data_IF_797394282403
#
_entry.id   IF_797394282403
#
_cell.length_a   1.000
_cell.length_b   1.000
_cell.length_c   1.000
_cell.angle_alpha   90.00
_cell.angle_beta   90.00
_cell.angle_gamma   90.00
#
_symmetry.space_group_name_H-M   'P 1'
#
loop_
_entity.id
_entity.type
_entity.pdbx_description
1 polymer ?
#
# COMPACT_ATOMS: atom_id res chain seq x y z
N UNK A 1 -6.87 12.04 23.90
CA UNK A 1 -7.19 10.98 23.22
C UNK A 1 -6.78 10.15 21.90
N UNK A 2 -5.51 10.86 20.89
CA UNK A 2 -4.87 9.98 20.55
C UNK A 2 -4.30 9.08 20.84
N UNK A 3 -3.61 8.86 22.16
CA UNK A 3 -3.29 7.72 22.70
C UNK A 3 -3.79 6.13 23.14
N UNK A 4 -5.16 6.69 23.67
CA UNK A 4 -6.14 6.02 23.68
C UNK A 4 -6.73 5.09 22.98
N UNK A 5 -6.85 6.30 21.38
CA UNK A 5 -7.22 4.70 20.41
C UNK A 5 -6.14 4.25 19.76
N UNK A 6 -5.31 4.70 19.80
CA UNK A 6 -3.91 3.65 19.30
C UNK A 6 -3.68 2.47 20.75
N UNK A 7 -3.86 2.71 21.62
CA UNK A 7 -3.45 1.55 22.89
C UNK A 7 -4.91 0.53 22.42
N UNK A 8 -6.01 1.05 22.34
CA UNK A 8 -7.16 -0.01 22.00
C UNK A 8 -7.24 -0.52 20.98
N UNK A 9 -6.64 0.08 19.79
CA UNK A 9 -6.26 -0.69 18.81
C UNK A 9 -5.54 -2.02 18.42
N UNK A 10 -4.47 -1.40 19.21
CA UNK A 10 -3.52 -2.37 19.46
C UNK A 10 -3.53 -3.70 20.62
N UNK A 11 -4.61 -3.56 21.57
CA UNK A 11 -5.15 -4.51 22.60
C UNK A 11 -5.86 -5.08 21.43
N UNK A 12 -7.14 -4.60 20.64
CA UNK A 12 -8.19 -5.78 19.57
C UNK A 12 -7.69 -6.35 18.77
N UNK A 13 -6.18 -5.83 18.25
CA UNK A 13 -5.33 -6.49 17.31
C UNK A 13 -4.60 -7.80 18.25
N UNK A 14 -4.34 -7.98 19.38
CA UNK A 14 -3.51 -8.36 20.18
C UNK A 14 -4.67 -9.67 20.91
N UNK A 15 -5.80 -9.33 21.03
CA UNK A 15 -6.98 -10.55 21.23
C UNK A 15 -7.11 -11.14 20.20
N UNK A 16 -7.46 -10.41 19.03
CA UNK A 16 -7.43 -11.21 18.00
C UNK A 16 -6.86 -12.15 17.05
N UNK A 17 -4.98 -11.58 17.29
CA UNK A 17 -4.33 -12.80 17.30
C UNK A 17 -4.48 -14.35 18.07
N UNK A 18 -4.69 -13.89 19.41
CA UNK A 18 -4.99 -14.81 20.13
C UNK A 18 -6.19 -16.07 20.38
N UNK A 19 -7.16 -14.77 19.73
CA UNK A 19 -8.54 -15.88 19.38
C UNK A 19 -8.38 -16.56 18.13
N UNK A 20 -7.78 -15.98 17.27
CA UNK A 20 -7.51 -16.55 15.85
C UNK A 20 -6.32 -17.87 16.33
N UNK A 21 -5.31 -17.95 16.82
CA UNK A 21 -4.49 -18.99 17.28
C UNK A 21 -5.08 -19.84 17.86
N UNK A 22 -5.90 -19.67 19.38
CA UNK A 22 -6.49 -20.86 19.73
C UNK A 22 -7.44 -21.59 18.96
N UNK A 23 -8.71 -20.74 18.43
CA UNK A 23 -9.77 -21.49 17.87
C UNK A 23 -9.79 -21.94 16.64
N UNK A 24 -8.58 -21.16 15.60
CA UNK A 24 -8.01 -21.78 14.17
C UNK A 24 -6.88 -22.39 13.69
N UNK A 25 -6.53 -22.77 14.64
CA UNK A 25 -5.03 -23.30 14.69
C UNK A 25 -4.11 -23.64 12.90
N UNK A 26 -5.07 -23.26 12.19
CA UNK A 26 -4.44 -23.19 10.64
C UNK A 26 -4.51 -21.85 9.78
N UNK A 27 -4.83 -21.02 10.10
CA UNK A 27 -5.01 -19.89 9.49
C UNK A 27 -3.77 -18.78 9.14
N UNK A 28 -2.42 -19.31 8.75
CA UNK A 28 -1.23 -18.64 8.88
C UNK A 28 -1.44 -17.79 8.39
N UNK A 29 -2.35 -17.38 7.39
CA UNK A 29 -2.29 -15.83 6.18
C UNK A 29 -2.92 -15.53 7.32
N UNK A 30 -3.89 -15.54 8.23
CA UNK A 30 -4.03 -14.27 9.20
C UNK A 30 -3.34 -14.32 10.44
N UNK A 31 -2.99 -14.88 10.84
CA UNK A 31 -1.74 -14.89 11.85
C UNK A 31 -0.73 -13.83 11.55
N UNK A 32 -0.61 -14.07 9.93
CA UNK A 32 0.38 -13.22 9.22
C UNK A 32 0.03 -11.52 9.47
N UNK A 33 -1.28 -11.60 8.61
CA UNK A 33 -1.89 -10.52 8.58
C UNK A 33 -1.96 -9.54 9.75
N UNK A 34 -1.96 -9.96 10.73
CA UNK A 34 -2.69 -9.23 12.23
C UNK A 34 -1.28 -8.93 12.72
N UNK A 35 -0.07 -9.68 13.09
CA UNK A 35 1.17 -9.63 13.08
C UNK A 35 1.96 -8.54 12.22
N UNK A 36 1.89 -8.42 10.80
CA UNK A 36 1.98 -7.26 9.94
C UNK A 36 1.24 -6.10 10.33
N UNK A 37 0.33 -6.44 10.88
CA UNK A 37 -0.91 -5.20 11.46
C UNK A 37 -0.40 -4.33 12.70
N UNK A 38 0.09 -5.09 13.83
CA UNK A 38 1.02 -4.55 14.86
C UNK A 38 2.24 -4.33 14.78
N UNK A 39 3.14 -5.29 14.06
CA UNK A 39 4.20 -4.68 13.82
C UNK A 39 4.37 -2.98 13.05
N UNK A 40 3.46 -2.77 12.30
CA UNK A 40 3.32 -1.25 11.16
C UNK A 40 2.78 -0.62 12.26
N UNK A 41 1.72 -0.63 13.04
CA UNK A 41 0.95 0.36 14.12
C UNK A 41 2.40 0.27 14.85
N UNK A 42 3.46 -0.07 15.39
CA UNK A 42 4.27 0.06 16.42
C UNK A 42 5.06 0.79 15.39
N UNK A 43 5.74 0.88 14.71
CA UNK A 43 6.55 1.41 13.29
C UNK A 43 6.07 2.60 13.42
N UNK A 44 4.97 2.90 13.04
CA UNK A 44 4.24 4.11 12.72
C UNK A 44 4.34 5.40 13.59
N UNK A 45 3.90 4.77 15.02
CA UNK A 45 4.12 5.41 16.66
C UNK A 45 5.34 6.14 16.13
N UNK A 46 6.21 5.19 16.19
CA UNK A 46 7.88 5.68 16.28
C UNK A 46 8.00 6.42 14.99
N UNK A 47 7.84 6.21 14.07
CA UNK A 47 7.63 6.82 12.55
C UNK A 47 7.35 8.18 12.83
N UNK A 48 6.40 8.48 12.95
CA UNK A 48 5.64 9.88 13.35
C UNK A 48 6.60 10.76 13.88
N UNK A 49 7.17 10.27 15.08
CA UNK A 49 8.28 11.28 15.49
C UNK A 49 9.08 11.92 14.86
N UNK A 50 9.69 10.68 13.97
CA UNK A 50 10.76 10.76 12.84
C UNK A 50 10.57 11.80 12.18
N UNK A 51 9.61 11.72 11.54
CA UNK A 51 9.61 12.69 10.69
C UNK A 51 9.08 13.97 10.88
N UNK A 52 8.16 14.28 12.23
CA UNK A 52 8.16 15.51 12.70
C UNK A 52 9.49 16.17 13.19
N UNK A 53 10.51 15.37 13.81
CA UNK A 53 11.72 15.83 14.18
C UNK A 53 12.44 16.42 12.65
N UNK A 54 12.21 15.68 11.84
CA UNK A 54 13.12 15.63 10.21
C UNK A 54 11.93 17.02 9.60
N UNK A 55 10.99 17.97 10.15
CA UNK A 55 10.31 18.75 9.22
C UNK A 55 10.22 18.65 7.77
N UNK A 56 9.75 16.86 7.35
CA UNK A 56 9.10 16.55 6.57
C UNK A 56 7.47 17.00 6.50
N UNK A 57 7.37 18.13 6.06
CA UNK A 57 5.93 18.55 6.30
C UNK A 57 5.28 18.70 4.99
N UNK A 58 4.22 18.42 4.79
CA UNK A 58 3.57 18.98 3.69
C UNK A 58 2.71 20.13 3.50
N UNK A 59 3.62 20.67 2.01
CA UNK A 59 2.89 21.73 1.47
C UNK A 59 1.77 21.76 0.86
N UNK A 60 1.18 22.82 1.13
CA UNK A 60 -0.80 22.57 0.97
C UNK A 60 -0.97 24.02 -0.19
N UNK A 61 -1.76 23.10 -1.58
CA UNK A 61 -1.77 24.40 -2.34
C UNK A 61 -2.70 25.59 -2.09
N UNK A 62 -2.10 26.69 -2.54
CA UNK A 62 -2.68 28.16 -2.17
C UNK A 62 -4.08 28.09 -2.77
N UNK A 63 -4.56 27.22 -3.60
CA UNK A 63 -5.40 27.10 -4.36
C UNK A 63 -6.83 26.06 -4.13
N UNK A 64 -6.15 25.43 -3.46
CA UNK A 64 -7.09 24.60 -2.49
C UNK A 64 -8.25 24.94 -1.44
N UNK A 65 -9.54 24.21 -1.41
CA UNK A 65 -10.56 24.67 -0.46
C UNK A 65 -9.95 25.03 0.46
N UNK A 66 -10.90 26.34 1.20
CA UNK A 66 -10.03 26.84 2.57
C UNK A 66 -10.52 25.81 3.93
N UNK A 67 -10.78 24.89 3.99
CA UNK A 67 -10.69 23.63 4.76
C UNK A 67 -9.53 22.34 4.67
N UNK A 68 -8.42 23.15 3.86
CA UNK A 68 -7.08 22.57 3.53
C UNK A 68 -5.87 23.16 4.35
N UNK A 69 -6.25 24.69 4.69
CA UNK A 69 -5.11 25.14 4.98
C UNK A 69 -5.18 24.46 6.89
N UNK A 70 -6.11 23.78 7.16
CA UNK A 70 -5.88 23.22 8.61
C UNK A 70 -5.15 21.97 8.47
N UNK A 71 -4.45 21.92 7.56
CA UNK A 71 -3.55 20.87 7.08
C UNK A 71 -1.90 21.20 7.03
N UNK A 72 -1.68 22.33 6.89
CA UNK A 72 -0.76 23.34 7.01
C UNK A 72 0.21 22.39 8.14
N UNK A 73 1.62 21.83 7.51
CA UNK A 73 2.29 21.36 8.98
C UNK A 73 1.95 19.65 8.88
N UNK A 74 0.83 18.97 8.44
CA UNK A 74 1.04 17.66 8.79
C UNK A 74 2.21 16.68 7.47
N UNK A 75 2.51 16.12 8.57
CA UNK A 75 3.83 15.51 8.38
C UNK A 75 3.20 14.32 7.17
N UNK A 76 4.33 14.50 6.11
CA UNK A 76 4.37 13.43 5.15
C UNK A 76 5.28 12.11 4.72
N UNK A 77 5.32 11.60 3.72
CA UNK A 77 6.04 10.29 3.77
C UNK A 77 5.60 9.38 4.75
N UNK A 78 4.40 9.23 5.02
CA UNK A 78 4.42 7.92 6.14
C UNK A 78 4.46 7.08 5.63
N UNK A 79 3.89 6.74 4.53
CA UNK A 79 4.25 5.25 3.73
C UNK A 79 5.29 4.45 3.71
N UNK A 80 6.33 5.34 4.15
CA UNK A 80 7.85 4.58 4.55
C UNK A 80 7.09 3.13 5.71
N UNK A 81 6.65 3.88 6.56
CA UNK A 81 6.66 2.91 7.79
C UNK A 81 5.38 1.79 7.65
N UNK A 82 4.46 2.08 6.80
CA UNK A 82 3.51 1.10 6.54
C UNK A 82 4.24 0.10 5.25
N UNK A 83 4.99 0.59 4.48
CA UNK A 83 5.34 -0.57 3.47
C UNK A 83 6.47 -1.16 3.66
N UNK A 84 7.77 -0.87 4.79
CA UNK A 84 8.83 -1.29 4.90
C UNK A 84 8.02 -2.43 5.66
N UNK A 85 7.80 -2.82 6.52
CA UNK A 85 7.20 -3.92 7.37
C UNK A 85 6.69 -4.81 6.70
N UNK A 86 6.02 -4.29 5.81
CA UNK A 86 4.87 -5.22 4.46
C UNK A 86 6.05 -5.60 3.58
N UNK A 87 7.05 -5.63 2.84
CA UNK A 87 8.05 -5.81 2.68
C UNK A 87 8.72 -6.85 3.01
N UNK A 88 9.38 -6.23 4.05
CA UNK A 88 9.84 -7.04 5.17
C UNK A 88 9.29 -8.59 5.39
N UNK A 89 7.67 -9.03 5.41
CA UNK A 89 7.05 -9.64 5.85
C UNK A 89 7.08 -10.51 4.77
N UNK A 90 7.20 -10.40 3.22
CA UNK A 90 6.90 -10.94 2.14
C UNK A 90 8.36 -11.46 2.32
N UNK A 91 9.54 -11.41 2.10
CA UNK A 91 10.61 -11.73 2.04
C UNK A 91 10.39 -12.93 3.16
N UNK A 92 10.01 -12.83 4.66
CA UNK A 92 10.11 -14.00 5.37
C UNK A 92 9.26 -15.25 4.97
N UNK A 93 7.74 -14.56 4.31
CA UNK A 93 6.70 -15.52 3.79
C UNK A 93 7.24 -16.09 2.76
N UNK A 94 8.14 -15.61 2.12
CA UNK A 94 8.83 -16.08 0.57
C UNK A 94 8.91 -17.93 0.93
N UNK A 95 9.26 -18.11 2.10
CA UNK A 95 9.84 -19.37 1.98
C UNK A 95 9.00 -20.90 2.31
N UNK A 96 7.46 -20.42 2.92
CA UNK A 96 6.50 -20.29 2.93
C UNK A 96 5.65 -21.04 1.85
N UNK A 97 5.62 -19.96 0.53
CA UNK A 97 4.66 -19.62 -0.14
C UNK A 97 5.62 -20.03 -1.96
N UNK A 98 4.73 -19.72 -2.81
CA UNK A 98 5.38 -19.86 -4.25
C UNK A 98 5.75 -18.81 -4.22
N UNK A 99 7.22 -18.77 -4.23
CA UNK A 99 8.65 -17.74 -4.02
C UNK A 99 8.51 -16.83 -5.52
N UNK A 100 8.05 -17.24 -6.68
CA UNK A 100 8.26 -16.27 -7.74
C UNK A 100 6.68 -15.40 -7.42
N UNK A 101 5.50 -16.03 -7.46
CA UNK A 101 4.47 -15.09 -7.36
C UNK A 101 4.90 -13.91 -5.87
N UNK A 102 5.27 -14.58 -4.84
CA UNK A 102 6.05 -13.39 -4.17
C UNK A 102 6.84 -12.43 -4.37
N UNK A 103 7.92 -12.88 -5.11
CA UNK A 103 8.69 -11.82 -5.86
C UNK A 103 8.10 -10.86 -6.74
N UNK A 104 7.32 -11.21 -7.09
CA UNK A 104 6.23 -10.43 -8.41
C UNK A 104 5.83 -9.13 -7.34
N UNK A 105 4.72 -9.70 -6.34
CA UNK A 105 3.99 -9.26 -5.30
C UNK A 105 4.92 -7.71 -4.81
N UNK A 106 6.21 -8.62 -4.46
CA UNK A 106 7.43 -7.30 -4.12
C UNK A 106 8.08 -6.24 -4.94
N UNK A 107 8.66 -6.86 -5.93
CA UNK A 107 8.39 -6.15 -7.37
C UNK A 107 7.59 -4.74 -7.82
N UNK A 108 6.42 -5.14 -7.51
CA UNK A 108 5.54 -4.56 -7.85
C UNK A 108 4.91 -3.76 -6.43
N UNK A 109 5.13 -3.76 -5.35
CA UNK A 109 4.81 -3.04 -4.01
C UNK A 109 6.39 -2.12 -4.40
N UNK A 110 7.44 -2.65 -4.21
CA UNK A 110 8.69 -1.88 -4.01
C UNK A 110 8.58 -0.74 -4.94
N UNK A 111 7.97 -1.23 -6.42
CA UNK A 111 7.86 -0.55 -7.58
C UNK A 111 6.80 0.78 -7.63
N UNK A 112 5.54 0.63 -6.84
CA UNK A 112 4.94 1.76 -6.40
C UNK A 112 5.27 2.58 -5.22
N UNK A 113 5.58 1.94 -4.32
CA UNK A 113 6.35 2.33 -3.37
C UNK A 113 7.14 3.74 -3.54
N UNK A 114 8.34 3.34 -4.72
CA UNK A 114 9.53 4.46 -4.90
C UNK A 114 8.76 5.62 -5.77
N UNK A 115 7.51 5.21 -6.66
CA UNK A 115 7.19 6.73 -7.63
C UNK A 115 6.36 7.16 -6.11
N UNK A 116 5.49 6.74 -5.30
CA UNK A 116 5.34 7.60 -4.14
C UNK A 116 5.87 8.36 -3.34
N UNK A 117 7.36 7.88 -3.04
CA UNK A 117 8.22 8.30 -2.10
C UNK A 117 8.64 9.60 -2.97
N UNK A 118 9.31 9.47 -4.53
CA UNK A 118 9.57 10.13 -5.41
C UNK A 118 8.85 11.43 -5.56
N UNK A 119 7.62 11.56 -5.50
CA UNK A 119 6.50 11.92 -5.18
C UNK A 119 6.46 13.49 -4.08
N UNK A 120 6.61 12.87 -3.21
CA UNK A 120 6.29 13.31 -1.76
C UNK A 120 7.57 13.94 -1.81
N UNK A 121 8.65 13.13 -1.82
CA UNK A 121 10.25 13.59 -2.51
C UNK A 121 10.59 15.07 -2.91
N UNK A 122 9.93 15.16 -4.16
CA UNK A 122 10.04 16.27 -4.92
C UNK A 122 9.50 17.28 -4.60
N UNK A 123 7.91 17.23 -4.22
CA UNK A 123 7.30 17.99 -3.63
C UNK A 123 7.45 18.95 -2.10
N UNK A 124 8.52 18.21 -1.27
CA UNK A 124 9.34 18.68 -0.31
C UNK A 124 10.98 19.25 -0.50
N UNK A 125 11.43 18.26 -1.80
CA UNK A 125 12.42 19.53 -1.86
C UNK A 125 12.45 21.02 -2.91
N UNK A 126 11.57 20.73 -3.60
CA UNK A 126 11.31 21.81 -4.20
C UNK A 126 10.36 23.26 -3.37
N UNK A 127 9.89 22.73 -2.46
CA UNK A 127 9.04 23.85 -1.63
C UNK A 127 7.57 24.08 -2.54
N UNK A 128 7.52 23.01 -3.09
CA UNK A 128 6.30 23.08 -4.22
C UNK A 128 4.79 22.11 -3.90
N UNK A 129 4.11 22.52 -4.39
CA UNK A 129 2.96 21.10 -4.23
C UNK A 129 2.62 20.59 -5.23
N UNK A 130 4.12 20.89 -6.50
CA UNK A 130 4.25 19.67 -7.23
C UNK A 130 5.78 18.64 -7.26
N UNK A 131 5.05 17.62 -7.05
CA UNK A 131 6.08 16.82 -7.29
C UNK A 131 6.13 16.36 -8.57
N UNK A 132 6.23 15.02 -8.72
CA UNK A 132 6.29 14.80 -9.98
C UNK A 132 4.96 14.76 -11.11
N UNK A 133 5.08 15.17 -12.05
CA UNK A 133 4.26 15.43 -13.43
C UNK A 133 2.94 14.52 -13.42
N UNK A 134 1.70 14.72 -13.75
CA UNK A 134 0.52 14.01 -13.32
C UNK A 134 0.99 13.20 -14.79
N UNK A 135 1.28 13.34 -15.81
CA UNK A 135 1.93 12.64 -17.34
C UNK A 135 3.18 11.67 -16.48
N UNK A 136 4.16 12.12 -16.26
CA UNK A 136 5.01 11.31 -15.25
C UNK A 136 4.60 10.42 -14.41
N UNK A 137 4.21 10.60 -13.58
CA UNK A 137 3.34 9.24 -12.65
C UNK A 137 3.28 8.70 -13.22
N UNK A 138 1.87 8.78 -14.34
CA UNK A 138 1.12 8.01 -15.07
C UNK A 138 2.07 7.29 -15.64
N UNK A 139 2.74 7.47 -16.75
CA UNK A 139 3.56 6.63 -17.30
C UNK A 139 4.62 5.52 -16.60
N UNK A 140 5.11 6.18 -15.71
CA UNK A 140 5.49 5.07 -14.81
C UNK A 140 4.80 3.84 -14.00
N UNK A 141 3.29 4.29 -13.69
CA UNK A 141 2.47 3.57 -13.34
C UNK A 141 2.19 2.40 -14.17
N UNK A 142 1.92 2.98 -15.37
CA UNK A 142 1.49 2.50 -16.38
C UNK A 142 2.39 0.97 -16.99
N UNK A 143 4.10 1.79 -17.16
CA UNK A 143 4.67 0.79 -16.94
C UNK A 143 4.68 -0.27 -16.48
N UNK A 144 5.03 0.16 -14.86
CA UNK A 144 5.03 -0.73 -13.62
C UNK A 144 3.83 -2.12 -14.20
N UNK A 145 2.48 -1.45 -14.52
CA UNK A 145 1.62 -2.25 -14.11
C UNK A 145 1.63 -3.27 -15.44
N UNK A 146 2.29 -2.29 -16.49
CA UNK A 146 2.35 -3.63 -17.87
C UNK A 146 2.86 -4.95 -17.66
N UNK A 147 4.60 -4.51 -17.00
CA UNK A 147 5.37 -5.32 -16.71
C UNK A 147 5.09 -6.24 -15.54
N UNK A 148 4.42 -5.90 -14.12
CA UNK A 148 4.00 -6.94 -13.63
C UNK A 148 2.59 -7.30 -14.64
N UNK A 149 1.96 -7.28 -15.03
CA UNK A 149 0.77 -8.15 -15.83
C UNK A 149 1.52 -8.96 -16.77
N UNK A 150 2.72 -8.65 -17.81
CA UNK A 150 2.94 -9.38 -18.37
C UNK A 150 3.85 -10.82 -17.56
N UNK A 151 4.75 -10.60 -16.65
CA UNK A 151 5.16 -11.20 -15.83
C UNK A 151 4.49 -12.47 -15.02
N UNK A 152 3.21 -11.43 -14.43
CA UNK A 152 2.39 -12.49 -13.44
C UNK A 152 1.21 -13.59 -14.57
N UNK A 153 1.40 -12.92 -15.94
CA UNK A 153 0.23 -13.89 -16.80
C UNK A 153 1.23 -15.27 -17.61
N UNK A 154 2.86 -14.96 -17.58
CA UNK A 154 3.72 -15.79 -17.98
C UNK A 154 3.79 -16.94 -16.84
N UNK A 155 4.03 -16.18 -15.72
CA UNK A 155 3.58 -17.16 -14.04
C UNK A 155 2.69 -17.67 -13.47
N UNK A 156 1.64 -17.66 -14.95
CA UNK A 156 -0.49 -18.16 -14.24
C UNK A 156 -0.38 -18.06 -13.58
N UNK A 157 -0.06 -16.90 -12.76
CA UNK A 157 -0.92 -16.20 -11.48
C UNK A 157 -2.07 -15.08 -11.81
N UNK A 158 -2.12 -14.60 -13.41
CA UNK A 158 -3.46 -13.92 -14.08
C UNK A 158 -4.41 -15.25 -14.68
N UNK A 159 -5.10 -15.83 -13.87
CA UNK A 159 -6.90 -16.51 -13.88
C UNK A 159 -7.55 -15.69 -15.09
N UNK A 160 -7.83 -15.58 -16.48
CA UNK A 160 -9.12 -15.09 -16.30
C UNK A 160 -10.33 -15.72 -16.09
N UNK A 161 -10.17 -16.92 -15.47
CA UNK A 161 -11.34 -17.56 -15.00
C UNK A 161 -11.68 -17.25 -13.33
N UNK A 162 -12.84 -16.38 -13.19
CA UNK A 162 -13.28 -15.99 -12.00
C UNK A 162 -14.13 -16.42 -11.90
N UNK A 163 -13.59 -17.19 -10.55
CA UNK A 163 -15.09 -18.09 -9.28
C UNK A 163 -15.69 -17.44 -8.36
N UNK A 164 -16.60 -17.20 -8.68
CA UNK A 164 -17.88 -16.53 -7.73
C UNK A 164 -18.42 -17.61 -7.06
N UNK A 165 -18.89 -18.81 -6.89
CA UNK A 165 -19.25 -19.72 -6.25
C UNK A 165 -19.08 -20.76 -6.55
N UNK A 166 -19.32 -21.88 -6.20
CA UNK A 166 -19.18 -23.06 -6.66
C UNK A 166 -19.32 -23.42 -8.13
N UNK A 167 -20.68 -22.60 -8.42
CA UNK A 167 -21.63 -23.17 -9.40
C UNK A 167 -21.86 -21.64 -10.76
N UNK A 168 -20.57 -20.68 -10.58
CA UNK A 168 -20.64 -19.53 -11.07
C UNK A 168 -19.22 -19.12 -11.19
N UNK A 169 -18.85 -18.97 -12.41
CA UNK A 169 -17.62 -18.78 -13.55
C UNK A 169 -17.89 -17.60 -14.19
N UNK A 170 -17.23 -16.70 -14.05
CA UNK A 170 -16.90 -15.68 -15.66
C UNK A 170 -15.84 -15.86 -15.96
N UNK A 171 -15.93 -16.34 -17.13
CA UNK A 171 -14.47 -16.25 -18.25
C UNK A 171 -14.34 -14.81 -18.77
N UNK A 172 -13.71 -13.95 -18.27
CA UNK A 172 -13.31 -13.09 -18.49
C UNK A 172 -12.13 -12.83 -19.56
N UNK A 173 -11.62 -13.99 -20.42
CA UNK A 173 -10.84 -14.10 -21.66
C UNK A 173 -9.36 -13.04 -21.57
N UNK A 174 -9.41 -12.04 -22.65
CA UNK A 174 -8.26 -11.21 -22.24
C UNK A 174 -8.70 -9.58 -21.68
N UNK A 175 -9.88 -9.70 -21.02
CA UNK A 175 -10.70 -8.42 -20.46
C UNK A 175 -9.52 -8.21 -19.11
N UNK A 176 -9.07 -9.56 -18.95
CA UNK A 176 -8.82 -9.83 -17.55
C UNK A 176 -7.50 -8.57 -17.59
N UNK A 177 -6.75 -8.93 -18.38
CA UNK A 177 -5.56 -7.69 -18.39
C UNK A 177 -5.97 -5.81 -18.35
N UNK A 178 -6.58 -5.48 -19.28
CA UNK A 178 -7.02 -3.87 -18.70
C UNK A 178 -7.67 -3.79 -17.53
N UNK A 179 -8.54 -4.74 -16.72
CA UNK A 179 -8.99 -4.70 -15.57
C UNK A 179 -8.00 -5.19 -14.77
N UNK A 180 -6.76 -5.69 -14.67
CA UNK A 180 -5.66 -5.77 -13.93
C UNK A 180 -5.10 -4.52 -13.89
N UNK A 181 -4.79 -3.48 -15.47
CA UNK A 181 -4.38 -2.24 -15.41
C UNK A 181 -4.85 -1.21 -14.65
N UNK A 182 -6.48 -1.22 -14.89
CA UNK A 182 -7.05 -0.37 -14.23
C UNK A 182 -7.00 -0.16 -12.71
N UNK A 183 -7.17 -1.63 -12.55
CA UNK A 183 -7.24 -1.80 -10.82
C UNK A 183 -5.43 -1.02 -10.35
N UNK A 184 -4.75 -1.60 -10.69
CA UNK A 184 -3.11 -1.44 -10.62
C UNK A 184 -2.91 0.53 -10.76
N UNK A 185 -3.01 1.20 -11.09
CA UNK A 185 -3.26 2.30 -11.64
C UNK A 185 -4.32 3.20 -11.50
N UNK A 186 -5.87 2.66 -11.30
CA UNK A 186 -6.52 3.24 -10.84
C UNK A 186 -6.71 3.55 -9.84
N UNK A 187 -6.99 2.49 -8.88
CA UNK A 187 -6.44 2.30 -7.44
C UNK A 187 -5.51 3.14 -6.73
N UNK A 188 -4.48 2.88 -7.47
CA UNK A 188 -3.15 4.06 -7.20
C UNK A 188 -3.60 5.16 -7.09
N UNK A 189 -3.85 6.27 -8.25
CA UNK A 189 -4.03 7.50 -8.20
C UNK A 189 -5.70 7.54 -7.95
N UNK A 190 -6.40 7.07 -7.05
CA UNK A 190 -7.96 7.50 -7.02
C UNK A 190 -7.32 7.38 -5.30
N UNK A 191 -6.60 6.64 -4.45
CA UNK A 191 -6.50 6.54 -3.11
C UNK A 191 -5.36 7.99 -2.72
N UNK A 192 -4.07 8.31 -3.85
CA UNK A 192 -3.82 9.22 -3.82
C UNK A 192 -4.92 10.89 -3.65
N UNK A 193 -5.54 10.97 -4.60
CA UNK A 193 -6.69 11.88 -5.03
C UNK A 193 -7.47 11.96 -3.96
N UNK A 194 -7.98 11.01 -2.90
CA UNK A 194 -8.89 10.49 -1.95
C UNK A 194 -7.80 11.37 -0.48
N UNK A 195 -6.93 11.24 -0.52
CA UNK A 195 -5.58 12.15 0.48
C UNK A 195 -5.77 13.31 0.27
N UNK A 196 -5.70 14.05 -0.83
CA UNK A 196 -5.90 15.04 -0.93
C UNK A 196 -7.06 15.96 -1.07
N UNK A 197 -8.17 14.72 -0.85
CA UNK A 197 -9.28 15.70 -0.63
C UNK A 197 -9.85 15.86 0.71
#
# INVERSE_FOLDING_TARGET
TRSLTFTSLFFLLVISLIVNSYIFNSLLIINIFLISSLISLVITKYGFKIITRLNLLQNIRSEGPSLHFNKTNTPTMGGIFIILPFLLLLLIVNNYFDSIGILLLFFCTISFFIIGFLDDYLSISNKKNTGLKSNEKFILQALIAVLFIIFASQGKYINPLISISNNWNIDTNIVIFPICFLTLVGLSNAVNLTDGL
#
